data_IF_030985786107
#
_entry.id   IF_030985786107
#
_cell.length_a   1.000
_cell.length_b   1.000
_cell.length_c   1.000
_cell.angle_alpha   90.00
_cell.angle_beta   90.00
_cell.angle_gamma   90.00
#
_symmetry.space_group_name_H-M   'P 1'
#
loop_
_entity.id
_entity.type
_entity.pdbx_description
1 polymer ?
#
# COMPACT_ATOMS: atom_id res chain seq x y z
N UNK A 1 -18.69 7.78 -6.56
CA UNK A 1 -17.59 7.88 -6.73
C UNK A 1 -16.80 6.06 -7.21
N UNK A 2 -16.15 6.40 -8.02
CA UNK A 2 -15.52 4.04 -8.35
C UNK A 2 -14.13 4.33 -7.85
N UNK A 3 -12.89 5.15 -7.46
CA UNK A 3 -11.47 4.88 -6.87
C UNK A 3 -11.44 6.21 -6.26
N UNK A 4 -11.21 6.04 -5.05
CA UNK A 4 -10.46 7.06 -4.30
C UNK A 4 -8.77 6.78 -4.12
N UNK A 5 -7.94 8.12 -4.35
CA UNK A 5 -6.91 8.06 -4.10
C UNK A 5 -6.77 8.75 -3.13
N UNK A 6 -5.82 8.28 -2.27
CA UNK A 6 -5.06 9.00 -0.66
C UNK A 6 -3.84 9.16 -1.53
N UNK A 7 -3.16 10.73 -1.56
CA UNK A 7 -1.74 11.23 -1.50
C UNK A 7 -1.69 11.95 -0.50
N UNK A 8 -0.47 11.19 1.05
CA UNK A 8 -0.26 11.92 1.46
C UNK A 8 1.14 12.99 0.69
N UNK A 9 1.18 13.82 1.51
CA UNK A 9 2.54 15.26 0.54
C UNK A 9 2.88 15.69 1.17
N UNK A 10 3.96 16.29 1.09
CA UNK A 10 4.98 17.43 2.22
C UNK A 10 5.66 17.88 0.94
N UNK A 11 5.56 19.00 0.85
CA UNK A 11 6.76 20.11 0.32
C UNK A 11 7.10 19.62 -1.56
N UNK A 12 6.39 19.26 -1.81
CA UNK A 12 6.83 18.42 -3.27
C UNK A 12 5.33 18.42 -4.13
N UNK A 13 5.03 19.97 -4.12
CA UNK A 13 4.31 20.77 -4.86
C UNK A 13 4.35 20.68 -6.65
N UNK A 14 5.23 20.85 -7.17
CA UNK A 14 5.36 20.12 -8.73
C UNK A 14 5.68 18.86 -9.23
N UNK A 15 6.18 18.02 -7.85
CA UNK A 15 5.68 16.17 -8.20
C UNK A 15 4.54 15.86 -8.09
N UNK A 16 3.61 16.39 -7.00
CA UNK A 16 2.34 16.47 -6.75
C UNK A 16 1.25 16.38 -8.04
N UNK A 17 1.72 17.94 -8.89
CA UNK A 17 1.12 18.06 -9.80
C UNK A 17 1.33 17.00 -10.99
N UNK A 18 2.21 16.79 -11.14
CA UNK A 18 2.54 15.69 -12.12
C UNK A 18 2.11 14.62 -11.80
N UNK A 19 2.37 13.68 -11.00
CA UNK A 19 1.38 12.79 -10.23
C UNK A 19 -0.12 12.62 -10.50
N UNK A 20 -0.23 13.62 -10.05
CA UNK A 20 -1.92 14.12 -10.18
C UNK A 20 -2.46 14.22 -11.65
N UNK A 21 -2.03 14.98 -12.81
CA UNK A 21 -2.47 15.06 -13.86
C UNK A 21 -1.87 13.97 -14.39
N UNK A 22 -0.89 13.43 -14.52
CA UNK A 22 -1.16 11.62 -14.79
C UNK A 22 -2.15 10.45 -14.65
N UNK A 23 -2.69 10.92 -13.82
CA UNK A 23 -3.28 10.16 -12.99
C UNK A 23 -4.75 10.21 -13.74
N UNK A 24 -5.27 11.52 -13.90
CA UNK A 24 -6.32 12.38 -15.18
C UNK A 24 -6.15 12.12 -16.14
N UNK A 25 -4.74 12.27 -16.62
CA UNK A 25 -4.86 12.26 -18.41
C UNK A 25 -5.19 10.89 -18.50
N UNK A 26 -4.81 10.17 -18.01
CA UNK A 26 -4.55 8.63 -18.32
C UNK A 26 -5.84 7.72 -17.70
N UNK A 27 -6.72 8.42 -17.09
CA UNK A 27 -7.92 7.75 -16.96
C UNK A 27 -8.76 7.64 -17.87
N UNK A 28 -10.07 6.78 -17.67
CA UNK A 28 -10.79 6.84 -18.91
C UNK A 28 -12.42 7.68 -18.44
N UNK A 29 -12.73 7.64 -16.92
CA UNK A 29 -13.51 8.28 -16.40
C UNK A 29 -12.85 9.14 -14.95
N UNK A 30 -12.53 10.44 -15.18
CA UNK A 30 -11.36 10.88 -14.13
C UNK A 30 -12.21 11.52 -13.37
N UNK A 31 -14.19 11.76 -13.81
CA UNK A 31 -14.97 12.72 -13.07
C UNK A 31 -15.40 11.83 -11.86
N UNK A 32 -15.07 10.45 -11.88
CA UNK A 32 -15.36 8.78 -11.05
C UNK A 32 -14.06 9.30 -10.13
N UNK A 33 -13.49 9.86 -10.04
CA UNK A 33 -11.87 9.60 -9.25
C UNK A 33 -12.33 10.44 -7.91
N UNK A 34 -11.61 10.23 -7.06
CA UNK A 34 -11.68 11.39 -5.87
C UNK A 34 -10.35 11.41 -5.27
N UNK A 35 -10.22 12.57 -5.30
CA UNK A 35 -8.65 12.76 -4.59
C UNK A 35 -8.57 13.43 -3.20
N UNK A 36 -7.77 12.78 -2.23
CA UNK A 36 -7.48 13.14 -0.63
C UNK A 36 -6.03 13.33 -0.34
N UNK A 37 -6.00 14.51 -0.13
CA UNK A 37 -4.78 14.82 0.15
C UNK A 37 -4.54 15.04 1.48
N UNK A 38 -3.85 14.48 2.19
CA UNK A 38 -3.03 15.16 3.85
C UNK A 38 -1.98 15.92 3.45
N UNK A 39 -1.40 17.08 3.77
CA UNK A 39 -0.60 17.92 3.58
C UNK A 39 -0.46 18.70 5.35
N UNK A 40 1.05 18.12 5.32
CA UNK A 40 1.54 18.86 6.66
C UNK A 40 1.27 20.36 6.66
N UNK A 41 1.34 21.27 8.19
CA UNK A 41 0.85 22.03 8.28
C UNK A 41 2.12 23.29 7.89
N UNK A 42 3.73 22.51 8.35
CA UNK A 42 4.36 23.19 7.86
C UNK A 42 4.99 23.74 6.49
N UNK A 43 3.89 22.69 5.49
CA UNK A 43 3.46 23.05 4.13
C UNK A 43 2.75 23.98 3.02
N UNK A 44 2.15 24.67 3.54
CA UNK A 44 1.14 26.02 3.21
C UNK A 44 1.23 26.14 2.31
N UNK A 45 2.18 25.96 0.90
CA UNK A 45 2.31 26.40 -0.21
C UNK A 45 1.49 25.09 -0.78
N UNK A 46 1.72 24.27 -0.65
CA UNK A 46 0.52 23.07 -1.18
C UNK A 46 -0.44 22.90 -0.79
N UNK A 47 -0.90 22.74 0.58
CA UNK A 47 -2.08 23.22 0.76
C UNK A 47 -2.84 24.41 0.62
N UNK A 48 -2.56 25.75 0.16
CA UNK A 48 -3.11 26.84 -0.64
C UNK A 48 -3.48 26.51 -2.39
N UNK A 49 -2.02 26.02 -2.30
CA UNK A 49 -2.51 25.29 -3.88
C UNK A 49 -3.94 24.08 -4.12
N UNK A 50 -3.97 23.78 -3.31
CA UNK A 50 -4.66 22.65 -3.42
C UNK A 50 -6.63 23.04 -2.66
N UNK A 51 -6.16 24.11 -2.24
CA UNK A 51 -7.69 24.64 -2.27
C UNK A 51 -8.36 25.27 -3.12
N UNK A 52 -7.24 25.88 -3.89
CA UNK A 52 -7.63 26.57 -5.42
C UNK A 52 -7.91 25.52 -6.64
N UNK A 53 -7.30 24.38 -6.62
CA UNK A 53 -7.07 23.44 -7.59
C UNK A 53 -8.67 23.07 -7.74
N UNK A 54 -9.21 22.43 -8.78
CA UNK A 54 -10.24 22.26 -9.49
C UNK A 54 -9.95 20.42 -9.54
N UNK A 55 -9.05 19.63 -8.93
CA UNK A 55 -9.35 17.98 -9.16
C UNK A 55 -10.44 17.52 -9.03
N UNK A 56 -10.77 16.14 -9.50
CA UNK A 56 -11.99 15.84 -9.16
C UNK A 56 -12.63 15.32 -7.83
N UNK A 57 -13.69 15.59 -7.33
CA UNK A 57 -14.18 15.50 -5.85
C UNK A 57 -12.93 15.39 -5.23
N UNK A 58 -12.06 16.35 -4.90
CA UNK A 58 -11.10 16.25 -4.17
C UNK A 58 -11.60 16.72 -2.41
N UNK A 59 -10.38 16.60 -1.59
CA UNK A 59 -10.47 17.09 -0.54
C UNK A 59 -9.01 16.83 0.26
N UNK A 60 -8.60 18.36 0.60
CA UNK A 60 -7.50 18.37 1.78
C UNK A 60 -7.06 18.84 2.68
N UNK A 61 -6.68 17.40 3.42
CA UNK A 61 -6.63 17.90 5.42
C UNK A 61 -5.14 18.23 5.14
N UNK A 62 -5.51 19.01 6.36
CA UNK A 62 -3.88 19.79 6.60
C UNK A 62 -3.51 18.94 8.52
N UNK A 63 -2.52 18.46 8.77
CA UNK A 63 -2.30 17.60 9.54
C UNK A 63 -0.84 18.58 10.40
N UNK A 64 -0.75 18.22 11.50
CA UNK A 64 0.32 18.87 12.65
C UNK A 64 1.17 17.11 11.82
N UNK A 65 3.02 17.74 11.21
CA UNK A 65 3.59 16.98 11.17
C UNK A 65 3.84 15.37 12.12
N UNK A 66 3.58 14.72 11.79
CA UNK A 66 3.83 13.22 12.58
C UNK A 66 4.85 12.30 11.90
N UNK A 67 5.78 12.59 11.04
CA UNK A 67 6.61 12.00 10.19
C UNK A 67 6.26 10.41 9.86
N UNK A 68 7.61 10.46 8.62
CA UNK A 68 7.23 9.08 7.82
C UNK A 68 6.70 7.94 8.96
N UNK A 69 7.09 7.82 9.43
CA UNK A 69 6.92 6.52 10.54
C UNK A 69 5.18 6.42 11.15
N UNK A 70 4.88 7.88 10.96
CA UNK A 70 3.36 8.00 10.91
C UNK A 70 2.38 7.62 9.90
N UNK A 71 2.65 7.53 8.87
CA UNK A 71 2.39 7.81 7.66
C UNK A 71 1.12 6.84 7.27
N UNK A 72 0.87 6.12 8.10
CA UNK A 72 -0.74 4.98 8.05
C UNK A 72 -1.61 5.85 8.86
N UNK A 73 -1.38 6.53 9.84
CA UNK A 73 -2.49 7.65 10.19
C UNK A 73 -2.55 8.52 9.82
N UNK A 74 -1.83 9.49 8.60
CA UNK A 74 -2.54 9.71 7.41
C UNK A 74 -3.28 8.87 6.65
N UNK A 75 -3.28 8.06 5.81
CA UNK A 75 -3.91 7.50 5.21
C UNK A 75 -5.43 6.49 6.10
N UNK A 76 -4.95 6.33 6.80
CA UNK A 76 -6.65 5.92 7.95
C UNK A 76 -7.38 7.49 8.20
N UNK A 77 -6.91 8.38 8.33
CA UNK A 77 -8.10 9.83 8.21
C UNK A 77 -8.80 9.53 6.78
N UNK A 78 -7.45 9.42 5.75
CA UNK A 78 -8.28 9.75 4.43
C UNK A 78 -8.89 8.98 4.03
N UNK A 79 -9.33 7.66 4.67
CA UNK A 79 -9.31 6.28 3.99
C UNK A 79 -11.24 6.77 4.70
N UNK A 80 -11.21 7.37 6.03
CA UNK A 80 -12.52 7.75 6.74
C UNK A 80 -13.26 8.50 5.32
N UNK A 81 -12.47 9.50 4.88
CA UNK A 81 -13.78 10.34 3.79
C UNK A 81 -13.41 9.67 2.14
N UNK A 82 -12.96 8.47 2.12
CA UNK A 82 -13.32 7.79 0.95
C UNK A 82 -14.87 7.71 0.50
N UNK A 83 -14.88 7.63 -0.80
CA UNK A 83 -16.19 7.54 -1.49
C UNK A 83 -16.44 6.15 -2.31
N UNK A 84 -14.95 6.06 -2.77
CA UNK A 84 -15.32 5.26 -4.03
C UNK A 84 -14.97 3.45 -3.38
N UNK A 85 -15.73 3.22 -4.63
CA UNK A 85 -15.56 1.64 -4.24
C UNK A 85 -14.57 0.86 -3.93
N UNK A 86 -13.51 1.30 -4.54
CA UNK A 86 -11.99 0.99 -4.49
C UNK A 86 -11.21 2.32 -3.51
N UNK A 87 -10.31 1.96 -3.19
CA UNK A 87 -9.22 2.61 -2.48
C UNK A 87 -7.96 2.83 -2.80
N UNK A 88 -7.34 3.97 -3.58
CA UNK A 88 -5.78 3.20 -4.03
C UNK A 88 -4.86 4.39 -3.15
N UNK A 89 -3.10 4.11 -2.91
CA UNK A 89 -3.21 4.86 -2.79
C UNK A 89 -1.37 5.14 -3.35
N UNK A 90 -1.45 6.62 -3.75
CA UNK A 90 -0.38 6.88 -4.46
C UNK A 90 0.69 7.80 -3.81
N UNK A 91 1.40 8.28 -4.73
CA UNK A 91 2.54 8.76 -4.23
C UNK A 91 2.84 9.94 -4.97
N UNK A 92 3.07 11.20 -4.53
CA UNK A 92 3.49 12.28 -5.09
C UNK A 92 4.81 12.46 -5.93
N UNK A 93 5.91 11.56 -6.17
CA UNK A 93 6.55 11.43 -6.60
C UNK A 93 6.35 9.90 -8.11
N UNK A 94 5.20 9.55 -8.32
CA UNK A 94 4.73 8.45 -8.94
C UNK A 94 3.75 9.09 -10.37
N UNK A 95 4.13 8.19 -11.50
CA UNK A 95 3.68 8.63 -12.77
C UNK A 95 2.60 7.78 -13.12
N UNK A 96 1.26 7.56 -13.44
CA UNK A 96 0.29 6.79 -13.94
C UNK A 96 0.73 6.86 -15.36
N UNK A 97 1.34 5.87 -16.30
CA UNK A 97 1.56 5.36 -17.06
C UNK A 97 0.52 4.90 -18.51
N UNK A 98 -0.42 3.65 -17.47
CA UNK A 98 -1.34 3.08 -18.53
C UNK A 98 -2.52 4.08 -18.82
N UNK A 99 -3.30 3.85 -19.53
CA UNK A 99 -4.40 4.68 -20.63
C UNK A 99 -5.50 3.74 -19.83
N UNK A 100 -6.49 4.54 -19.49
CA UNK A 100 -7.46 4.12 -19.39
C UNK A 100 -7.77 3.27 -17.81
N UNK A 101 -6.55 2.78 -16.61
CA UNK A 101 -6.37 2.23 -15.68
C UNK A 101 -6.95 2.07 -14.63
N UNK A 102 -8.25 3.27 -14.10
CA UNK A 102 -9.42 3.28 -13.51
C UNK A 102 -10.21 2.02 -14.13
N UNK A 103 -10.57 1.28 -15.70
CA UNK A 103 -11.35 0.51 -16.11
C UNK A 103 -11.30 -0.93 -15.34
N UNK A 104 -9.65 -0.63 -15.33
CA UNK A 104 -9.02 -2.18 -15.46
C UNK A 104 -8.88 -2.35 -13.74
N UNK A 105 -9.34 -1.61 -13.01
CA UNK A 105 -9.27 -1.85 -11.83
C UNK A 105 -11.13 -2.36 -11.52
N UNK A 106 -11.66 -1.91 -12.30
CA UNK A 106 -13.21 -1.69 -12.27
C UNK A 106 -13.87 -3.11 -12.67
N UNK A 107 -12.65 -4.09 -13.77
CA UNK A 107 -12.75 -5.40 -13.73
C UNK A 107 -13.00 -6.60 -12.67
N UNK A 108 -12.45 -5.91 -11.67
CA UNK A 108 -12.70 -6.54 -10.38
C UNK A 108 -13.08 -6.27 -8.81
N UNK A 109 -14.60 -5.60 -9.43
CA UNK A 109 -15.54 -4.79 -8.64
C UNK A 109 -15.99 -6.06 -8.10
N UNK A 110 -16.19 -7.24 -8.66
CA UNK A 110 -16.85 -8.43 -7.40
C UNK A 110 -15.54 -9.28 -6.71
N UNK A 111 -14.25 -8.71 -7.08
CA UNK A 111 -13.51 -9.54 -5.65
C UNK A 111 -12.99 -9.26 -5.04
N UNK A 112 -13.44 -9.13 -3.40
CA UNK A 112 -12.12 -8.73 -2.52
C UNK A 112 -10.55 -9.10 -2.48
N UNK A 113 -10.22 -8.33 -3.07
CA UNK A 113 -9.03 -8.78 -3.29
C UNK A 113 -7.70 -7.33 -3.28
N UNK A 114 -6.49 -7.20 -3.17
CA UNK A 114 -5.39 -6.12 -3.32
C UNK A 114 -4.97 -6.74 -4.75
N UNK A 115 -4.75 -5.35 -5.74
CA UNK A 115 -4.41 -4.92 -6.95
C UNK A 115 -3.01 -4.76 -6.78
N UNK A 116 -1.86 -5.35 -7.95
CA UNK A 116 -0.43 -5.20 -7.66
C UNK A 116 -0.45 -4.56 -8.80
N UNK A 117 0.49 -3.10 -9.27
CA UNK A 117 0.39 -2.51 -10.23
C UNK A 117 2.22 -2.90 -10.33
N UNK A 118 2.17 -3.04 -11.65
CA UNK A 118 3.61 -3.12 -12.38
C UNK A 118 4.33 -1.93 -12.10
N UNK A 119 5.79 -1.55 -11.46
CA UNK A 119 6.67 -1.03 -10.83
C UNK A 119 8.24 -0.95 -11.33
N UNK A 120 8.99 -0.28 -12.08
CA UNK A 120 10.23 -0.26 -11.91
C UNK A 120 11.27 -1.44 -11.55
N UNK A 121 10.90 -1.66 -10.04
CA UNK A 121 11.71 -2.22 -9.25
C UNK A 121 11.30 -4.00 -9.15
N UNK A 122 9.85 -4.59 -9.76
CA UNK A 122 9.48 -5.32 -9.68
C UNK A 122 9.55 -5.89 -8.04
N UNK A 123 8.95 -5.03 -7.36
CA UNK A 123 9.30 -5.56 -6.20
C UNK A 123 7.75 -6.42 -5.44
N UNK A 124 8.09 -7.08 -4.59
CA UNK A 124 6.88 -8.54 -4.56
C UNK A 124 5.78 -7.79 -3.52
N UNK A 125 5.88 -7.09 -2.92
CA UNK A 125 4.34 -6.15 -2.34
C UNK A 125 3.93 -4.95 -3.53
N UNK A 126 3.00 -4.96 -3.32
CA UNK A 126 1.91 -3.86 -3.98
C UNK A 126 2.47 -2.74 -3.33
N UNK A 127 3.18 -2.02 -3.89
CA UNK A 127 3.70 -0.40 -3.90
C UNK A 127 2.76 0.81 -3.80
N UNK A 128 1.71 0.53 -4.34
CA UNK A 128 0.31 1.30 -4.77
C UNK A 128 -0.34 0.49 -4.91
N UNK A 129 -0.86 0.21 -3.21
CA UNK A 129 -1.78 -0.73 -2.54
C UNK A 129 -3.15 -0.55 -3.73
N UNK A 130 -4.18 -1.34 -3.96
CA UNK A 130 -5.51 -0.73 -4.84
C UNK A 130 -6.47 -1.86 -4.17
N UNK A 131 -7.73 -1.47 -3.24
CA UNK A 131 -8.22 -2.94 -2.43
C UNK A 131 -9.55 -1.84 -2.24
N UNK A 132 -10.69 -2.76 -2.04
CA UNK A 132 -11.93 -2.56 -2.01
C UNK A 132 -12.76 -1.79 -0.79
N UNK A 133 -12.68 -0.63 -0.52
CA UNK A 133 -12.96 0.41 0.40
C UNK A 133 -13.63 -0.68 1.75
N UNK A 134 -14.48 -1.85 1.45
CA UNK A 134 -15.38 -2.51 2.26
C UNK A 134 -14.05 -2.97 3.20
N UNK A 135 -12.48 -2.76 2.57
CA UNK A 135 -11.32 -3.08 3.47
C UNK A 135 -11.33 -2.56 5.07
N UNK A 136 -11.86 -1.25 4.23
CA UNK A 136 -11.60 -0.06 5.40
C UNK A 136 -12.55 -0.62 6.42
N UNK A 137 -13.51 -0.35 5.51
CA UNK A 137 -15.04 -0.23 6.83
C UNK A 137 -14.89 -1.66 8.05
N UNK A 138 -14.74 -2.88 7.43
CA UNK A 138 -14.36 -4.11 8.34
C UNK A 138 -13.20 -4.40 9.49
N UNK A 139 -11.77 -3.38 9.18
CA UNK A 139 -10.88 -3.30 10.46
C UNK A 139 -10.76 -1.86 10.98
N UNK A 140 -11.68 -0.91 10.36
CA UNK A 140 -11.81 0.33 10.71
C UNK A 140 -10.08 0.91 11.00
N UNK A 141 -9.55 0.50 9.74
CA UNK A 141 -8.55 1.22 9.45
C UNK A 141 -7.43 0.19 8.21
N UNK A 142 -6.59 0.49 7.55
CA UNK A 142 -5.99 0.06 6.84
C UNK A 142 -4.61 -0.78 7.10
N UNK A 143 -3.82 0.58 7.74
CA UNK A 143 -2.39 -0.27 8.31
C UNK A 143 -2.31 0.02 9.69
N UNK A 144 -1.69 -0.35 10.99
CA UNK A 144 -1.52 -0.10 12.19
C UNK A 144 0.23 0.78 12.14
N UNK A 145 0.90 0.35 10.75
CA UNK A 145 1.97 0.80 10.48
C UNK A 145 2.66 1.80 9.46
N UNK A 146 3.50 2.25 9.53
CA UNK A 146 4.02 3.63 8.52
C UNK A 146 4.37 2.59 7.21
N UNK A 147 4.51 1.25 7.26
CA UNK A 147 5.27 0.71 5.88
C UNK A 147 3.80 0.29 5.60
N UNK A 148 2.63 0.59 4.57
CA UNK A 148 1.30 0.23 4.90
C UNK A 148 1.49 -0.42 3.81
N UNK A 149 2.34 -0.15 2.44
CA UNK A 149 2.52 -1.11 1.61
C UNK A 149 2.76 -2.23 1.76
N UNK A 150 3.77 -2.79 2.61
CA UNK A 150 4.12 -4.05 3.52
C UNK A 150 3.16 -4.47 3.97
N UNK A 151 2.21 -3.97 5.09
CA UNK A 151 1.22 -4.34 6.13
C UNK A 151 0.07 -4.81 5.00
N UNK A 152 -0.75 -4.47 3.99
CA UNK A 152 -1.81 -4.95 3.08
C UNK A 152 -1.06 -5.99 2.65
N UNK A 153 -0.17 -5.92 1.88
CA UNK A 153 0.29 -7.43 0.87
C UNK A 153 0.37 -7.87 2.19
N UNK A 154 1.51 -8.50 2.89
CA UNK A 154 1.41 -9.67 3.87
C UNK A 154 -0.11 -9.94 3.97
N UNK A 155 -0.70 -9.28 4.31
CA UNK A 155 -2.54 -9.86 4.74
C UNK A 155 -3.02 -10.70 3.06
N UNK A 156 -2.65 -9.92 2.18
CA UNK A 156 -3.21 -10.29 0.89
C UNK A 156 -2.86 -11.42 0.62
N UNK A 157 -1.42 -11.84 1.13
CA UNK A 157 -0.42 -13.11 0.91
C UNK A 157 -1.27 -14.40 1.22
N UNK A 158 -1.48 -14.10 3.55
CA UNK A 158 -1.80 -14.73 3.84
C UNK A 158 -3.39 -15.31 3.42
N UNK A 159 -3.79 -14.86 2.86
CA UNK A 159 -5.54 -14.78 2.48
C UNK A 159 -5.37 -15.42 1.05
N UNK A 160 -4.13 -15.05 -0.05
CA UNK A 160 -4.01 -16.05 -1.36
C UNK A 160 -5.05 -14.80 -2.01
N UNK A 161 -5.49 -13.55 -1.83
CA UNK A 161 -6.53 -12.55 -2.51
C UNK A 161 -4.89 -11.49 -2.73
N UNK A 162 -3.79 -11.22 -3.74
CA UNK A 162 -3.05 -10.38 -4.55
C UNK A 162 -3.47 -10.94 -5.48
N UNK A 163 -3.56 -9.70 -6.39
CA UNK A 163 -4.28 -10.07 -7.91
C UNK A 163 -3.40 -8.82 -8.51
N UNK A 164 -2.47 -9.34 -9.33
CA UNK A 164 -1.41 -8.94 -10.57
C UNK A 164 -2.51 -8.03 -11.43
N UNK A 165 -2.17 -6.91 -11.65
CA UNK A 165 -3.24 -6.16 -13.20
C UNK A 165 -2.35 -5.54 -13.72
N UNK A 166 -2.49 -5.29 -15.01
CA UNK A 166 -1.45 -4.16 -16.06
C UNK A 166 -1.95 -2.96 -16.13
N UNK A 167 -1.36 -2.32 -14.82
CA UNK A 167 -1.39 -1.17 -14.85
C UNK A 167 -0.16 -1.07 -14.44
N UNK A 168 0.50 0.21 -14.76
CA UNK A 168 2.21 0.35 -15.08
C UNK A 168 2.23 1.65 -14.40
N UNK A 169 3.22 1.69 -13.62
CA UNK A 169 3.28 3.14 -12.61
C UNK A 169 4.72 3.08 -12.47
N UNK A 170 5.20 4.48 -12.89
CA UNK A 170 6.72 4.57 -12.82
C UNK A 170 6.92 5.86 -11.38
N UNK A 171 7.31 5.11 -10.47
CA UNK A 171 7.98 5.90 -9.02
C UNK A 171 9.12 6.53 -9.13
N UNK A 172 9.10 7.74 -9.40
CA UNK A 172 10.36 8.72 -10.03
C UNK A 172 10.86 9.02 -8.49
N UNK A 173 11.38 7.87 -7.74
CA UNK A 173 11.69 8.11 -6.44
C UNK A 173 13.42 8.01 -6.14
N UNK A 174 14.15 8.72 -5.47
CA UNK A 174 15.57 8.95 -5.74
C UNK A 174 16.23 7.76 -5.77
N UNK A 175 16.48 7.01 -5.08
CA UNK A 175 17.20 5.44 -4.82
C UNK A 175 16.53 4.57 -6.03
N UNK A 176 15.67 4.65 -6.96
CA UNK A 176 15.29 4.16 -8.46
C UNK A 176 15.66 4.76 -9.83
N UNK A 177 15.58 6.73 -9.42
CA UNK A 177 15.46 6.89 -11.05
C UNK A 177 16.78 7.87 -10.87
N UNK A 178 17.30 7.50 -9.60
CA UNK A 178 18.21 9.26 -8.96
C UNK A 178 17.80 10.70 -9.24
N UNK A 179 16.51 10.79 -9.36
CA UNK A 179 15.93 11.74 -8.99
C UNK A 179 15.64 12.18 -7.95
N UNK A 180 14.78 13.58 -7.60
CA UNK A 180 13.70 13.96 -6.33
C UNK A 180 14.78 13.11 -4.94
N UNK A 181 15.92 13.58 -4.97
CA UNK A 181 16.82 13.42 -3.92
C UNK A 181 16.53 14.51 -3.30
N UNK A 182 15.13 15.43 -2.26
CA UNK A 182 14.70 16.51 -1.70
C UNK A 182 14.79 16.01 -0.35
N UNK A 183 14.56 16.70 0.77
CA UNK A 183 14.37 17.05 1.92
C UNK A 183 13.40 15.75 2.32
N UNK A 184 12.21 15.97 1.74
CA UNK A 184 11.43 14.55 2.44
C UNK A 184 11.93 13.09 1.54
N UNK A 185 12.45 13.39 1.03
CA UNK A 185 13.33 11.92 0.94
C UNK A 185 14.60 11.30 1.44
N UNK A 186 15.26 12.54 1.72
CA UNK A 186 16.12 12.38 3.18
C UNK A 186 15.80 11.97 4.15
N UNK A 187 14.69 12.11 4.79
CA UNK A 187 13.95 12.27 5.98
C UNK A 187 13.47 10.98 6.47
N UNK A 188 13.41 10.39 4.97
CA UNK A 188 13.43 8.72 4.82
C UNK A 188 13.92 7.81 5.55
N UNK A 189 13.71 7.68 7.29
CA UNK A 189 14.93 6.82 7.58
C UNK A 189 14.24 5.52 7.20
N UNK A 190 15.07 4.82 6.08
CA UNK A 190 15.33 3.08 5.69
C UNK A 190 15.32 2.44 7.34
N UNK A 191 14.39 1.89 7.44
CA UNK A 191 14.60 0.87 8.77
C UNK A 191 15.08 -0.07 8.30
N UNK A 192 15.63 -0.21 8.53
CA UNK A 192 16.79 -1.92 8.01
C UNK A 192 15.98 -3.13 8.57
N UNK A 193 15.18 -3.00 9.21
CA UNK A 193 13.84 -3.70 10.45
C UNK A 193 14.92 -4.22 11.45
N UNK A 194 13.96 -4.02 12.49
CA UNK A 194 14.87 -4.43 13.70
C UNK A 194 14.08 -5.46 14.54
N UNK A 195 13.32 -6.92 14.46
CA UNK A 195 12.29 -7.24 14.93
C UNK A 195 11.95 -7.79 16.22
N UNK A 196 13.35 -7.36 16.91
CA UNK A 196 13.27 -6.82 18.32
C UNK A 196 13.14 -5.80 19.29
N UNK A 197 12.54 -5.23 18.22
CA UNK A 197 12.56 -3.77 18.10
C UNK A 197 10.84 -3.41 18.38
N UNK A 198 10.48 -3.18 19.69
CA UNK A 198 9.28 -2.89 19.63
C UNK A 198 8.11 -1.94 18.74
N UNK A 199 7.56 -2.45 17.86
CA UNK A 199 7.06 -1.00 16.93
C UNK A 199 7.62 -1.06 16.01
N UNK A 200 8.51 -1.76 15.64
CA UNK A 200 8.74 -2.54 14.53
C UNK A 200 7.87 -3.53 13.19
N UNK A 201 7.81 -3.70 12.19
CA UNK A 201 6.85 -4.00 11.11
C UNK A 201 6.90 -5.62 11.24
N UNK A 202 7.85 -6.03 11.96
CA UNK A 202 8.13 -7.52 11.84
C UNK A 202 8.24 -8.35 13.49
N UNK A 203 8.24 -7.26 14.72
CA UNK A 203 7.94 -7.37 15.75
C UNK A 203 6.73 -8.00 15.97
N UNK A 204 6.71 -9.33 17.19
CA UNK A 204 5.64 -10.03 17.01
C UNK A 204 4.53 -9.30 17.14
N UNK A 205 4.59 -8.35 18.27
CA UNK A 205 3.13 -7.53 18.43
C UNK A 205 2.49 -7.11 16.70
N UNK A 206 2.77 -6.53 16.10
CA UNK A 206 2.62 -6.25 14.98
C UNK A 206 2.60 -7.40 13.80
N UNK A 207 2.99 -8.21 13.99
CA UNK A 207 3.00 -9.47 13.83
C UNK A 207 1.32 -10.03 13.59
N UNK A 208 0.85 -10.06 14.80
CA UNK A 208 0.04 -10.58 15.41
C UNK A 208 -1.23 -10.02 15.28
N UNK A 209 -1.16 -8.48 14.92
CA UNK A 209 -2.27 -7.30 14.66
C UNK A 209 -2.32 -7.73 13.27
N UNK A 210 -1.42 -7.87 12.46
CA UNK A 210 -1.72 -8.50 10.96
C UNK A 210 -2.25 -9.62 10.66
N UNK A 211 -1.87 -10.48 11.83
CA UNK A 211 -2.67 -11.69 11.54
C UNK A 211 -4.14 -11.71 11.96
N UNK A 212 -4.45 -11.03 12.96
CA UNK A 212 -5.95 -10.56 13.38
C UNK A 212 -6.91 -9.82 12.33
N UNK A 213 -5.94 -8.69 11.73
CA UNK A 213 -6.62 -8.53 10.60
C UNK A 213 -6.87 -9.23 9.47
N UNK A 214 -6.26 -10.61 8.98
CA UNK A 214 -6.30 -11.11 8.38
C UNK A 214 -7.25 -12.28 8.42
N UNK A 215 -7.91 -12.72 9.89
CA UNK A 215 -8.94 -13.35 10.45
C UNK A 215 -9.90 -12.70 9.57
N UNK A 216 -10.00 -11.29 10.05
CA UNK A 216 -11.44 -10.57 10.13
C UNK A 216 -12.03 -10.63 8.57
N UNK A 217 -10.78 -10.56 7.62
CA UNK A 217 -10.97 -10.69 5.87
C UNK A 217 -11.42 -11.81 5.63
N UNK A 218 -10.90 -13.45 6.15
CA UNK A 218 -10.81 -14.54 5.67
C UNK A 218 -12.30 -14.42 6.12
N UNK A 219 -13.22 -14.31 7.67
CA UNK A 219 -14.67 -13.99 8.10
C UNK A 219 -15.26 -13.59 6.97
N UNK A 220 -15.10 -12.16 6.31
CA UNK A 220 -16.09 -11.69 5.47
C UNK A 220 -16.10 -12.34 4.12
N UNK A 221 -14.41 -13.12 3.44
CA UNK A 221 -14.48 -13.85 2.01
C UNK A 221 -15.50 -15.04 2.66
N UNK A 222 -15.65 -15.60 3.21
CA UNK A 222 -16.46 -16.92 3.57
C UNK A 222 -17.60 -16.21 3.54
N UNK A 223 -18.11 -15.30 3.90
CA UNK A 223 -19.90 -14.36 3.83
C UNK A 223 -20.38 -14.63 2.43
N UNK A 224 -18.73 -14.03 1.61
CA UNK A 224 -18.87 -13.55 0.13
C UNK A 224 -19.04 -14.65 -0.31
N UNK A 225 -18.35 -16.12 -0.38
CA UNK A 225 -18.73 -17.45 -0.92
C UNK A 225 -17.46 -17.45 -1.93
N UNK A 226 -16.39 -16.49 -1.32
CA UNK A 226 -14.84 -16.18 -2.46
C UNK A 226 -14.15 -17.03 -1.41
N UNK A 227 -13.59 -18.08 -2.60
CA UNK A 227 -12.56 -19.39 -2.33
C UNK A 227 -11.47 -19.02 -1.22
N UNK A 228 -11.11 -19.21 0.12
CA UNK A 228 -10.37 -19.00 0.67
C UNK A 228 -9.88 -19.97 1.06
N UNK A 229 -8.93 -20.61 0.59
CA UNK A 229 -8.20 -22.67 1.01
C UNK A 229 -7.23 -22.13 2.05
N UNK A 230 -6.38 -21.14 1.69
CA UNK A 230 -4.97 -20.91 2.07
C UNK A 230 -4.74 -21.22 3.82
N UNK A 231 -6.03 -20.21 4.34
CA UNK A 231 -5.64 -19.47 5.77
C UNK A 231 -6.46 -20.82 6.62
N UNK A 232 -7.53 -21.22 6.20
CA UNK A 232 -8.09 -22.42 6.63
C UNK A 232 -7.54 -23.43 6.72
N UNK A 233 -6.47 -24.21 5.59
CA UNK A 233 -5.91 -25.79 5.52
C UNK A 233 -4.71 -25.24 6.25
N UNK A 234 -4.14 -24.08 6.85
CA UNK A 234 -3.05 -23.62 7.36
C UNK A 234 -3.35 -23.87 9.21
N UNK A 235 -4.66 -23.44 9.77
CA UNK A 235 -5.14 -23.45 10.57
C UNK A 235 -5.31 -24.82 11.61
N UNK A 236 -6.14 -25.42 10.24
CA UNK A 236 -6.33 -26.68 10.36
C UNK A 236 -5.13 -27.24 10.45
N UNK A 237 -4.07 -27.46 9.79
CA UNK A 237 -2.55 -28.41 9.82
C UNK A 237 -1.92 -27.94 11.08
N UNK A 238 -2.20 -26.86 11.89
CA UNK A 238 -1.38 -26.40 12.30
C UNK A 238 0.12 -25.70 11.75
N UNK A 239 0.08 -25.30 10.51
CA UNK A 239 1.24 -24.94 9.83
C UNK A 239 1.57 -23.86 9.98
N UNK A 240 2.69 -23.13 10.19
CA UNK A 240 2.67 -21.29 10.21
C UNK A 240 2.56 -21.21 8.90
N UNK A 241 1.59 -20.08 8.93
CA UNK A 241 0.81 -19.20 7.97
C UNK A 241 2.37 -18.53 7.25
N UNK A 242 3.50 -18.14 7.79
CA UNK A 242 4.45 -17.18 7.66
C UNK A 242 5.11 -17.88 6.73
N UNK A 243 5.50 -19.30 7.03
CA UNK A 243 6.53 -20.68 6.22
C UNK A 243 5.76 -20.58 4.41
N UNK A 244 4.43 -19.93 4.06
CA UNK A 244 4.29 -19.99 2.76
C UNK A 244 4.31 -18.93 2.32
N UNK A 245 4.35 -17.78 3.45
CA UNK A 245 4.40 -16.20 3.04
C UNK A 245 6.07 -16.38 2.57
N UNK A 246 6.70 -16.70 3.54
CA UNK A 246 7.94 -17.21 2.49
C UNK A 246 8.77 -18.38 1.53
N UNK A 247 7.93 -19.10 0.76
CA UNK A 247 7.59 -19.93 -0.18
C UNK A 247 7.41 -18.60 -1.65
N UNK A 248 6.18 -18.04 -0.83
CA UNK A 248 5.68 -16.98 -2.22
C UNK A 248 6.71 -15.94 -2.54
N UNK A 249 7.17 -14.92 -1.26
CA UNK A 249 8.17 -14.49 -1.64
C UNK A 249 9.79 -14.95 -2.14
N UNK A 250 9.68 -16.37 -2.08
CA UNK A 250 10.81 -16.72 -3.01
C UNK A 250 10.73 -17.13 -4.24
N UNK A 251 9.44 -17.56 -4.63
CA UNK A 251 9.09 -17.59 -5.65
C UNK A 251 8.99 -16.11 -6.66
N UNK A 252 8.42 -15.07 -5.99
CA UNK A 252 8.40 -13.93 -6.34
C UNK A 252 10.26 -13.38 -6.52
N UNK A 253 11.12 -13.63 -5.89
CA UNK A 253 12.58 -13.02 -5.70
C UNK A 253 13.15 -13.98 -7.12
N UNK A 254 12.71 -15.36 -7.27
CA UNK A 254 12.90 -16.26 -8.57
C UNK A 254 12.55 -15.61 -10.20
N UNK A 255 11.21 -14.89 -9.41
CA UNK A 255 10.20 -14.61 -11.06
C UNK A 255 10.93 -13.37 -11.83
N UNK A 256 11.62 -12.31 -11.17
CA UNK A 256 12.26 -11.41 -11.80
C UNK A 256 11.92 -10.09 -11.16
N UNK A 257 12.31 -9.91 -9.68
CA UNK A 257 13.37 -9.05 -8.95
C UNK A 257 14.25 -8.75 -9.90
N UNK A 258 15.04 -9.19 -11.00
CA UNK A 258 16.06 -8.92 -11.80
C UNK A 258 15.67 -7.67 -12.09
N UNK A 259 16.23 -6.42 -11.37
CA UNK A 259 16.07 -4.96 -11.32
C UNK A 259 15.98 -4.34 -10.62
N UNK A 260 15.04 -4.90 -9.32
CA UNK A 260 15.70 -3.81 -8.03
C UNK A 260 16.56 -3.60 -7.67
N UNK A 261 17.16 -2.37 -7.69
CA UNK A 261 18.13 -1.86 -7.45
C UNK A 261 18.89 -2.92 -5.84
N UNK A 262 20.23 -3.21 -6.09
CA UNK A 262 20.63 -4.23 -4.87
C UNK A 262 20.14 -4.25 -3.66
N UNK A 263 20.16 -2.31 -3.20
CA UNK A 263 19.21 -1.90 -2.35
C UNK A 263 17.86 -2.16 -1.63
N UNK A 264 17.10 -2.54 -2.38
CA UNK A 264 15.75 -2.35 -2.20
C UNK A 264 15.28 -4.32 -1.98
N UNK A 265 16.00 -4.95 -2.81
CA UNK A 265 16.38 -6.30 -2.17
C UNK A 265 16.56 -6.65 -0.70
N UNK A 266 17.50 -5.67 -0.04
CA UNK A 266 17.86 -5.95 1.18
C UNK A 266 16.23 -5.77 1.92
N UNK A 267 15.63 -4.99 2.17
CA UNK A 267 14.87 -4.33 2.79
C UNK A 267 13.13 -5.86 2.63
N UNK A 268 13.48 -6.83 1.95
CA UNK A 268 12.70 -8.31 1.85
C UNK A 268 13.70 -9.33 2.57
N UNK A 269 14.82 -8.72 3.28
CA UNK A 269 15.38 -10.01 3.64
C UNK A 269 15.45 -10.94 4.37
N UNK A 270 15.86 -12.52 3.88
CA UNK A 270 15.43 -13.44 4.78
C UNK A 270 15.08 -13.49 6.64
N UNK A 271 16.31 -12.73 7.08
CA UNK A 271 15.92 -12.32 8.63
C UNK A 271 14.70 -11.75 8.84
N UNK A 272 13.76 -10.71 8.39
CA UNK A 272 12.80 -10.60 8.94
C UNK A 272 11.53 -11.63 8.79
N UNK A 273 11.77 -12.30 7.49
CA UNK A 273 10.16 -13.75 7.40
C UNK A 273 10.90 -14.24 8.69
N UNK A 274 12.16 -14.77 8.96
CA UNK A 274 13.00 -15.82 9.97
C UNK A 274 12.44 -15.20 11.63
N UNK A 275 12.62 -14.12 11.99
CA UNK A 275 11.95 -14.07 13.38
C UNK A 275 10.55 -13.97 13.16
N UNK A 276 10.10 -13.84 12.57
CA UNK A 276 8.20 -13.86 12.71
C UNK A 276 7.58 -14.84 12.53
N UNK A 277 8.12 -16.08 12.33
CA UNK A 277 8.21 -17.31 12.62
C UNK A 277 8.58 -17.87 14.02
N UNK A 278 9.66 -17.62 14.19
CA UNK A 278 10.02 -18.22 15.74
C UNK A 278 9.27 -17.99 16.59
N UNK A 279 8.71 -17.44 16.89
CA UNK A 279 7.65 -16.76 18.01
C UNK A 279 6.58 -17.26 18.17
N UNK A 280 5.49 -17.56 16.88
CA UNK A 280 4.42 -18.04 16.87
C UNK A 280 4.06 -19.41 17.51
N UNK A 281 5.18 -20.15 17.19
CA UNK A 281 5.47 -21.70 17.91
C UNK A 281 5.47 -21.80 19.17
N UNK A 282 5.41 -20.70 20.09
CA UNK A 282 5.38 -21.08 21.65
C UNK A 282 4.12 -20.70 22.19
N UNK A 283 3.50 -19.82 21.74
CA UNK A 283 1.95 -19.97 22.14
C UNK A 283 1.08 -20.95 21.82
#
# INVERSE_FOLDING_TARGET
>A
MNISILLPTRKRLDLLKKSVQSLIDNARQPDKLQFLFAVDEDDNKTFLYLKQSKYPNQLALQFKPIGYENLHKYNNTLAGYATGKWIMFFNDDAIMKTKNWDDKIMDFEDEFCLLRFKEQTGHPYSIFPCFPQKWFYLLDHISLHGQNDAWLSEIAYMLNIMRDVDISVIHDRADITGNNNDETFRLRKYNEGNPEQKGDLHHIDMVKLRYKDALKINWLLGLMGQPNEFIIKNLENKSDPFILLKEKFDVYKKAGAVGAGKQNARVTDQREIKVSYSNLSKD
#
